data_IF_353933078688
#
_entry.id   IF_353933078688
#
_cell.length_a   1.000
_cell.length_b   1.000
_cell.length_c   1.000
_cell.angle_alpha   90.00
_cell.angle_beta   90.00
_cell.angle_gamma   90.00
#
_symmetry.space_group_name_H-M   'P 1'
#
loop_
_entity.id
_entity.type
_entity.pdbx_description
1 polymer ?
#
# COMPACT_ATOMS: atom_id res chain seq x y z
N UNK A 1 -40.80 40.41 52.65
CA UNK A 1 -41.01 40.09 51.44
C UNK A 1 -40.01 40.22 49.94
N UNK A 2 -39.90 41.34 50.07
CA UNK A 2 -38.56 41.62 49.03
C UNK A 2 -37.10 40.62 49.13
N UNK A 3 -36.58 40.01 49.84
CA UNK A 3 -35.61 39.02 50.14
C UNK A 3 -36.27 37.43 49.73
N UNK A 4 -37.15 37.38 49.96
CA UNK A 4 -38.08 35.99 50.07
C UNK A 4 -37.83 35.89 47.99
N UNK A 5 -38.50 36.76 47.88
CA UNK A 5 -38.62 36.67 46.21
C UNK A 5 -37.36 37.12 45.42
N UNK A 6 -36.08 37.48 46.08
CA UNK A 6 -34.90 37.36 45.26
C UNK A 6 -34.12 36.11 45.56
N UNK A 7 -34.39 35.09 46.63
CA UNK A 7 -33.64 33.98 46.67
C UNK A 7 -35.04 32.93 45.88
N UNK A 8 -36.07 32.71 45.86
CA UNK A 8 -36.73 32.20 45.22
C UNK A 8 -36.22 32.18 43.24
N UNK A 9 -36.32 33.59 42.79
CA UNK A 9 -35.53 33.79 41.59
C UNK A 9 -34.05 33.52 41.24
N UNK A 10 -33.43 33.22 42.42
CA UNK A 10 -31.93 32.50 42.36
C UNK A 10 -32.15 31.30 42.14
N UNK A 11 -33.48 30.47 42.39
CA UNK A 11 -33.56 28.79 42.91
C UNK A 11 -33.42 28.83 41.46
N UNK A 12 -35.40 29.44 40.93
CA UNK A 12 -35.76 29.61 39.69
C UNK A 12 -34.12 29.30 38.99
N UNK A 13 -33.40 30.28 38.34
CA UNK A 13 -32.18 30.54 37.59
C UNK A 13 -30.95 29.22 37.60
N UNK A 14 -31.12 29.07 39.20
CA UNK A 14 -30.33 27.78 39.04
C UNK A 14 -30.85 26.32 39.05
N UNK A 15 -31.91 26.05 38.90
CA UNK A 15 -32.66 25.03 38.17
C UNK A 15 -33.16 25.16 36.74
N UNK A 16 -32.71 26.13 36.03
CA UNK A 16 -32.65 26.60 34.68
C UNK A 16 -31.89 25.90 34.17
N UNK A 17 -30.66 26.52 35.06
CA UNK A 17 -29.29 26.10 34.44
C UNK A 17 -28.79 25.05 34.87
N UNK A 18 -29.40 23.78 35.76
CA UNK A 18 -29.40 22.55 35.61
C UNK A 18 -29.66 21.87 34.70
N UNK A 19 -31.16 22.22 34.29
CA UNK A 19 -31.85 21.67 33.17
C UNK A 19 -31.20 21.32 32.38
N UNK A 20 -30.95 23.13 31.40
CA UNK A 20 -29.72 23.23 30.25
C UNK A 20 -28.80 22.88 30.04
N UNK A 21 -28.24 22.46 31.70
CA UNK A 21 -26.86 21.80 31.62
C UNK A 21 -27.12 20.06 31.23
N UNK A 22 -28.07 19.44 31.79
CA UNK A 22 -29.01 18.31 31.70
C UNK A 22 -29.31 18.02 30.07
N UNK A 23 -30.29 18.63 29.26
CA UNK A 23 -30.40 18.72 28.16
C UNK A 23 -29.00 18.67 27.34
N UNK A 24 -27.86 19.68 27.63
CA UNK A 24 -26.81 19.69 26.92
C UNK A 24 -26.10 18.13 26.70
N UNK A 25 -25.80 17.79 27.97
CA UNK A 25 -25.35 16.41 28.41
C UNK A 25 -26.03 15.24 27.51
N UNK A 26 -27.15 15.41 27.46
CA UNK A 26 -28.15 14.06 26.77
C UNK A 26 -27.76 14.61 25.03
N UNK A 27 -28.18 15.97 24.95
CA UNK A 27 -27.55 16.00 22.83
C UNK A 27 -25.84 15.86 22.93
N UNK A 28 -25.21 15.67 23.56
CA UNK A 28 -23.57 15.38 23.43
C UNK A 28 -23.54 13.76 23.49
N UNK A 29 -24.36 12.80 24.44
CA UNK A 29 -24.59 11.41 24.00
C UNK A 29 -25.12 10.96 22.86
N UNK A 30 -26.49 12.06 22.33
CA UNK A 30 -27.14 11.23 21.40
C UNK A 30 -26.00 11.63 20.05
N UNK A 31 -24.75 12.10 19.64
CA UNK A 31 -24.36 12.77 19.07
C UNK A 31 -23.05 11.64 18.78
N UNK A 32 -22.68 11.53 20.39
CA UNK A 32 -21.53 10.37 20.31
C UNK A 32 -22.04 8.80 20.00
N UNK A 33 -23.59 8.44 20.47
CA UNK A 33 -23.85 7.39 19.96
C UNK A 33 -24.38 7.07 17.94
N UNK A 34 -24.96 8.51 17.65
CA UNK A 34 -24.64 8.14 16.17
C UNK A 34 -23.57 8.86 15.21
N UNK A 35 -22.68 8.92 16.23
CA UNK A 35 -21.43 9.35 15.52
C UNK A 35 -20.30 7.62 15.84
N UNK A 36 -21.14 6.88 16.09
CA UNK A 36 -20.23 5.19 16.66
C UNK A 36 -21.06 4.79 15.93
N UNK A 37 -22.52 4.57 15.48
CA UNK A 37 -23.33 3.81 14.54
C UNK A 37 -22.93 4.52 13.66
N UNK A 38 -22.65 5.68 13.12
CA UNK A 38 -22.02 5.72 11.56
C UNK A 38 -20.68 5.54 11.09
N UNK A 39 -19.91 5.06 12.72
CA UNK A 39 -18.25 4.94 12.08
C UNK A 39 -18.49 2.95 12.19
N UNK A 40 -19.36 2.58 13.00
CA UNK A 40 -19.67 0.97 12.77
C UNK A 40 -20.62 0.79 11.73
N UNK A 41 -21.23 1.75 11.07
CA UNK A 41 -22.07 0.88 9.73
C UNK A 41 -20.74 1.30 8.53
N UNK A 42 -19.79 2.46 8.39
CA UNK A 42 -18.81 2.54 7.47
C UNK A 42 -17.55 1.28 7.64
N UNK A 43 -17.47 0.89 8.91
CA UNK A 43 -16.69 -0.85 8.89
C UNK A 43 -17.17 -1.67 8.42
N UNK A 44 -18.74 -1.81 8.58
CA UNK A 44 -19.00 -3.20 8.26
C UNK A 44 -19.19 -3.39 6.77
N UNK A 45 -19.96 -1.98 6.76
CA UNK A 45 -19.18 -2.23 4.47
C UNK A 45 -18.26 -1.85 4.18
N UNK A 46 -17.12 -1.56 4.77
CA UNK A 46 -15.79 -2.10 4.60
C UNK A 46 -15.41 -3.46 4.69
N UNK A 47 -15.84 -3.65 5.94
CA UNK A 47 -15.68 -5.78 5.68
C UNK A 47 -16.39 -6.49 5.18
N UNK A 48 -17.57 -5.96 4.64
CA UNK A 48 -18.40 -6.50 3.50
C UNK A 48 -18.05 -6.65 2.21
N UNK A 49 -17.34 -5.28 1.51
CA UNK A 49 -16.69 -5.22 0.98
C UNK A 49 -15.33 -5.87 0.54
N UNK A 50 -14.35 -5.79 1.36
CA UNK A 50 -13.38 -6.65 1.37
C UNK A 50 -13.48 -8.62 1.11
N UNK A 51 -14.91 -8.58 1.75
CA UNK A 51 -14.96 -10.46 2.14
C UNK A 51 -15.74 -10.67 1.02
N UNK A 52 -16.50 -9.46 0.13
CA UNK A 52 -17.34 -9.92 -1.63
C UNK A 52 -15.86 -9.85 -2.39
N UNK A 53 -14.84 -8.74 -2.16
CA UNK A 53 -13.55 -9.32 -3.05
C UNK A 53 -12.69 -9.85 -2.77
N UNK A 54 -12.57 -10.93 -1.17
CA UNK A 54 -11.32 -11.85 -1.31
C UNK A 54 -12.44 -13.50 -2.46
N UNK A 55 -14.23 -13.40 -1.75
CA UNK A 55 -14.92 -14.56 -2.55
C UNK A 55 -14.80 -14.46 -4.26
N UNK A 56 -14.89 -13.16 -4.70
CA UNK A 56 -14.98 -12.91 -6.00
C UNK A 56 -13.34 -13.50 -6.60
N UNK A 57 -12.10 -13.04 -6.12
CA UNK A 57 -10.96 -13.05 -6.29
C UNK A 57 -10.66 -15.21 -6.40
N UNK A 58 -10.99 -15.64 -5.21
CA UNK A 58 -11.17 -16.94 -5.08
C UNK A 58 -11.45 -17.81 -6.06
N UNK A 59 -13.23 -17.48 -6.72
CA UNK A 59 -13.66 -17.71 -7.65
C UNK A 59 -13.15 -17.41 -9.29
N UNK A 60 -12.46 -16.54 -9.67
CA UNK A 60 -11.56 -16.33 -10.62
C UNK A 60 -10.20 -16.91 -10.45
N UNK A 61 -9.74 -17.17 -9.43
CA UNK A 61 -9.00 -17.96 -9.01
C UNK A 61 -9.18 -19.64 -9.58
N UNK A 62 -10.16 -19.83 -8.99
CA UNK A 62 -10.31 -21.55 -9.34
C UNK A 62 -10.90 -21.42 -11.08
N UNK A 63 -11.55 -20.78 -11.71
CA UNK A 63 -11.69 -20.74 -13.27
C UNK A 63 -10.62 -20.42 -14.09
N UNK A 64 -9.81 -19.32 -13.46
CA UNK A 64 -8.41 -19.55 -14.62
C UNK A 64 -7.30 -20.43 -14.16
N UNK A 65 -7.60 -21.12 -12.73
CA UNK A 65 -6.50 -22.30 -12.60
C UNK A 65 -7.15 -23.52 -13.89
N UNK A 66 -8.44 -23.76 -13.73
CA UNK A 66 -8.96 -24.72 -14.48
C UNK A 66 -8.75 -24.40 -16.20
N UNK A 67 -8.41 -23.50 -16.42
CA UNK A 67 -7.87 -22.64 -17.46
C UNK A 67 -6.60 -23.31 -18.31
N UNK A 68 -5.70 -23.27 -16.81
CA UNK A 68 -4.18 -23.60 -17.33
C UNK A 68 -3.89 -24.85 -18.18
N UNK A 69 -2.84 -24.62 -18.85
CA UNK A 69 -2.42 -26.31 -19.73
C UNK A 69 -2.10 -26.91 -18.52
N UNK A 70 -1.72 -28.39 -18.24
CA UNK A 70 -1.55 -29.19 -17.77
C UNK A 70 0.08 -29.53 -17.71
N UNK A 71 0.67 -28.62 -18.53
CA UNK A 71 2.18 -28.84 -18.88
C UNK A 71 3.13 -27.97 -18.24
N UNK A 72 2.41 -27.05 -17.43
CA UNK A 72 3.50 -26.16 -16.38
C UNK A 72 3.92 -27.01 -15.37
N UNK A 73 5.43 -27.62 -15.36
CA UNK A 73 6.10 -28.58 -14.55
C UNK A 73 6.05 -27.76 -13.31
N UNK A 74 5.49 -28.25 -12.10
CA UNK A 74 5.88 -27.23 -11.19
C UNK A 74 6.98 -28.05 -10.55
N UNK A 75 7.64 -27.06 -9.16
CA UNK A 75 8.78 -27.09 -8.89
C UNK A 75 8.80 -28.50 -7.71
N UNK A 76 9.80 -28.95 -7.72
CA UNK A 76 9.59 -30.69 -6.70
C UNK A 76 10.12 -30.16 -5.28
N UNK A 77 9.57 -30.74 -4.47
CA UNK A 77 10.31 -30.57 -3.09
C UNK A 77 12.21 -30.77 -3.31
N UNK A 78 12.54 -31.25 -3.63
CA UNK A 78 14.03 -31.12 -3.96
C UNK A 78 14.68 -29.42 -4.52
N UNK A 79 13.68 -28.94 -5.55
CA UNK A 79 14.18 -27.44 -5.99
C UNK A 79 13.63 -26.20 -4.91
N UNK A 80 12.59 -26.84 -4.33
CA UNK A 80 12.20 -26.09 -3.04
C UNK A 80 13.18 -25.88 -1.78
N UNK A 81 13.97 -27.35 -1.84
CA UNK A 81 15.61 -26.93 -0.42
C UNK A 81 16.42 -26.61 -0.93
N UNK A 82 16.94 -27.27 -2.53
CA UNK A 82 17.73 -26.33 -3.48
C UNK A 82 18.06 -24.20 -2.99
N UNK A 83 16.80 -24.31 -3.76
CA UNK A 83 16.41 -22.67 -3.50
C UNK A 83 16.26 -22.13 -1.74
N UNK A 84 16.04 -22.76 -0.80
CA UNK A 84 16.16 -22.51 0.31
C UNK A 84 17.81 -22.31 1.01
N UNK A 85 18.58 -22.96 0.77
CA UNK A 85 19.43 -23.22 0.57
C UNK A 85 20.81 -22.10 -0.30
N UNK A 86 20.29 -21.57 -1.51
CA UNK A 86 21.53 -20.79 -2.23
C UNK A 86 20.63 -19.06 -1.63
N UNK A 87 19.54 -19.20 -1.14
CA UNK A 87 19.17 -17.77 -0.85
C UNK A 87 19.06 -17.47 0.42
N UNK A 88 20.14 -18.62 1.34
CA UNK A 88 20.44 -18.67 2.53
C UNK A 88 18.93 -18.52 3.44
N UNK A 89 17.71 -19.49 3.62
CA UNK A 89 16.95 -18.89 4.07
C UNK A 89 17.42 -19.47 5.92
N UNK A 90 16.38 -18.72 6.80
CA UNK A 90 16.35 -18.77 8.30
C UNK A 90 14.89 -19.44 8.65
N UNK A 91 15.02 -20.48 9.66
CA UNK A 91 14.13 -20.39 10.47
C UNK A 91 13.45 -19.78 11.20
N UNK A 92 12.09 -19.86 11.10
CA UNK A 92 11.07 -18.98 11.91
C UNK A 92 11.46 -17.52 11.26
N UNK A 93 11.88 -17.35 9.84
CA UNK A 93 11.94 -16.11 9.71
C UNK A 93 10.83 -16.18 8.40
N UNK A 94 10.21 -14.85 7.92
CA UNK A 94 9.70 -14.48 6.57
C UNK A 94 10.44 -14.11 6.05
N UNK A 95 10.43 -14.34 4.82
CA UNK A 95 10.98 -14.50 3.32
C UNK A 95 10.64 -13.56 2.57
N UNK A 96 10.75 -12.31 1.69
CA UNK A 96 9.92 -11.75 0.43
C UNK A 96 11.01 -10.80 -0.25
N UNK A 97 10.15 -12.05 -1.23
CA UNK A 97 10.97 -11.37 -2.28
C UNK A 97 10.38 -10.15 -2.82
N UNK A 98 11.49 -9.35 -3.23
CA UNK A 98 11.03 -8.10 -3.94
C UNK A 98 11.55 -8.12 -5.96
N UNK A 99 10.33 -8.04 -6.26
CA UNK A 99 10.84 -8.60 -8.10
C UNK A 99 10.02 -7.63 -8.52
N UNK A 100 10.31 -6.64 -10.13
CA UNK A 100 9.66 -5.81 -11.19
C UNK A 100 10.82 -4.75 -11.37
N UNK A 101 10.47 -4.37 -13.01
CA UNK A 101 11.59 -3.71 -13.71
C UNK A 101 12.58 -3.18 -13.23
N UNK A 102 13.41 -2.96 -13.70
CA UNK A 102 15.12 -1.98 -13.62
C UNK A 102 14.42 -0.27 -13.69
N UNK A 103 14.63 -0.16 -12.50
CA UNK A 103 14.83 1.44 -12.06
C UNK A 103 13.05 1.52 -11.63
N UNK A 104 11.98 0.89 -10.95
CA UNK A 104 10.84 0.82 -10.37
C UNK A 104 11.06 1.05 -9.32
N UNK A 105 12.08 1.46 -8.51
CA UNK A 105 12.72 1.66 -6.67
C UNK A 105 12.85 -0.01 -5.75
N UNK A 106 12.78 -0.89 -6.20
CA UNK A 106 13.00 -2.04 -5.58
C UNK A 106 13.79 -1.94 -4.36
N UNK A 107 15.08 -1.27 -4.34
CA UNK A 107 16.05 -1.03 -3.24
C UNK A 107 15.65 -0.29 -2.43
N UNK A 108 14.92 0.70 -3.13
CA UNK A 108 14.84 2.18 -2.21
C UNK A 108 13.24 1.46 -1.37
N UNK A 109 12.69 0.83 -1.31
CA UNK A 109 11.47 0.81 -1.24
C UNK A 109 11.70 -0.74 0.34
N UNK A 110 12.77 -1.30 -0.22
CA UNK A 110 13.32 -2.17 0.72
C UNK A 110 14.02 -1.59 1.88
N UNK A 111 14.81 -0.60 1.65
CA UNK A 111 15.09 0.48 2.18
C UNK A 111 14.64 0.71 3.49
N UNK A 112 13.87 1.62 2.71
CA UNK A 112 12.15 2.32 3.52
C UNK A 112 11.86 1.04 4.29
N UNK A 113 11.35 0.15 3.76
CA UNK A 113 10.68 -1.18 5.13
C UNK A 113 11.59 -1.49 6.09
N UNK A 114 13.22 -1.31 5.89
CA UNK A 114 14.02 -1.58 6.96
C UNK A 114 14.16 -0.17 7.88
N UNK A 115 13.55 0.93 7.76
CA UNK A 115 13.05 2.12 8.14
C UNK A 115 15.49 2.94 7.74
N UNK A 116 15.46 2.33 6.56
CA UNK A 116 17.32 2.87 6.25
C UNK A 116 17.12 4.07 5.35
N UNK A 117 17.85 5.12 5.25
CA UNK A 117 17.63 6.15 4.15
C UNK A 117 18.83 5.36 3.40
N UNK A 118 18.42 5.63 1.73
CA UNK A 118 18.89 5.70 0.91
C UNK A 118 20.66 5.94 1.03
N UNK A 119 21.54 5.40 0.58
CA UNK A 119 22.62 5.76 0.23
C UNK A 119 23.73 5.52 1.80
N UNK A 120 23.14 4.70 2.56
CA UNK A 120 23.88 4.24 3.97
C UNK A 120 24.55 3.42 4.07
N UNK A 121 25.90 3.10 4.48
CA UNK A 121 26.11 1.93 4.28
C UNK A 121 25.57 0.51 4.41
N UNK A 122 24.94 0.38 5.10
CA UNK A 122 23.66 -0.96 4.87
C UNK A 122 22.51 -1.32 4.00
N UNK A 123 22.55 -0.08 3.00
CA UNK A 123 21.25 0.23 2.38
C UNK A 123 21.77 -0.53 1.12
N UNK A 124 20.44 -1.54 0.46
CA UNK A 124 20.65 -1.54 -0.80
C UNK A 124 20.81 -0.85 -1.55
N UNK A 125 21.61 -0.48 -2.70
CA UNK A 125 22.15 0.15 -3.60
C UNK A 125 21.56 0.59 -4.40
N UNK A 126 21.11 1.90 -4.86
CA UNK A 126 19.98 2.32 -5.66
C UNK A 126 20.35 3.18 -6.88
N UNK A 127 20.14 3.60 -7.90
CA UNK A 127 20.28 4.54 -8.75
C UNK A 127 21.28 3.83 -9.68
N UNK A 128 22.21 4.60 -10.07
CA UNK A 128 22.92 4.30 -11.40
C UNK A 128 24.21 3.10 -10.36
N UNK A 129 23.88 3.03 -9.17
CA UNK A 129 24.93 1.88 -8.59
C UNK A 129 24.53 0.70 -8.70
N UNK A 130 22.98 0.59 -9.28
CA UNK A 130 22.23 -0.54 -9.28
C UNK A 130 22.19 -1.08 -11.04
N UNK A 131 22.61 -0.64 -12.02
CA UNK A 131 23.08 -0.68 -13.19
C UNK A 131 24.72 -1.30 -13.34
N UNK A 132 25.03 -0.87 -12.38
CA UNK A 132 26.83 -1.72 -11.85
C UNK A 132 26.93 -3.08 -11.63
N UNK A 133 25.83 -3.68 -10.38
CA UNK A 133 25.53 -4.41 -9.51
C UNK A 133 24.77 -5.07 -9.93
N UNK A 134 23.75 -5.13 -11.31
CA UNK A 134 22.57 -5.79 -11.48
C UNK A 134 22.30 -7.46 -11.31
N UNK A 135 23.42 -7.78 -11.62
CA UNK A 135 23.81 -9.58 -11.35
C UNK A 135 23.11 -10.18 -10.50
N UNK A 136 23.29 -9.86 -9.06
CA UNK A 136 23.44 -10.25 -7.56
C UNK A 136 22.15 -9.85 -6.96
N UNK A 137 21.94 -11.03 -6.61
CA UNK A 137 20.43 -10.42 -4.91
C UNK A 137 20.55 -10.28 -3.96
N UNK A 138 20.17 -9.39 -3.31
CA UNK A 138 20.53 -8.24 -2.25
C UNK A 138 19.64 -9.06 -1.10
N UNK A 139 20.79 -9.64 -0.09
CA UNK A 139 19.51 -9.82 1.02
C UNK A 139 19.66 -9.50 1.90
N UNK A 140 18.59 -8.84 2.37
CA UNK A 140 18.65 -7.71 3.54
C UNK A 140 17.90 -8.26 4.82
N UNK A 141 18.49 -8.41 6.19
CA UNK A 141 17.72 -9.01 7.08
C UNK A 141 17.23 -7.41 7.83
N UNK A 142 15.81 -7.54 8.36
CA UNK A 142 15.32 -6.34 9.33
C UNK A 142 16.34 -5.70 10.18
N UNK A 143 16.08 -4.48 10.57
CA UNK A 143 17.46 -4.56 11.81
C UNK A 143 16.54 -3.88 13.36
N UNK A 144 14.86 -4.53 12.85
CA UNK A 144 14.07 -4.47 14.40
C UNK A 144 14.69 -5.66 14.82
N UNK A 145 14.73 -5.91 16.38
CA UNK A 145 15.25 -7.13 16.74
C UNK A 145 14.07 -8.08 17.17
N UNK A 146 12.74 -7.60 17.04
CA UNK A 146 11.36 -8.55 17.03
C UNK A 146 11.32 -8.81 15.75
N UNK A 147 11.66 -7.93 14.63
CA UNK A 147 10.91 -8.10 13.17
C UNK A 147 11.91 -9.18 12.78
N UNK A 148 11.38 -10.64 12.59
CA UNK A 148 11.85 -11.68 11.79
C UNK A 148 11.40 -11.81 10.36
N UNK A 149 11.33 -10.65 9.43
CA UNK A 149 11.03 -10.35 7.99
C UNK A 149 12.78 -10.29 7.31
N UNK A 150 13.21 -11.00 6.18
CA UNK A 150 14.39 -11.15 5.01
C UNK A 150 13.92 -10.83 4.15
N UNK A 151 14.50 -9.25 3.73
CA UNK A 151 14.02 -8.57 2.30
C UNK A 151 15.05 -9.19 0.93
N UNK A 152 14.39 -9.81 0.21
CA UNK A 152 15.54 -10.05 -0.93
C UNK A 152 15.22 -9.49 -2.53
N UNK A 153 16.34 -8.39 -2.77
CA UNK A 153 16.17 -7.73 -3.74
C UNK A 153 17.11 -8.17 -5.16
N UNK A 154 15.62 -8.76 -5.98
CA UNK A 154 15.78 -9.25 -7.23
C UNK A 154 16.29 -8.36 -8.48
N UNK A 155 16.94 -8.82 -9.29
CA UNK A 155 17.70 -7.99 -10.26
C UNK A 155 16.33 -7.76 -11.13
N UNK A 156 16.13 -6.41 -12.14
CA UNK A 156 15.04 -6.00 -12.72
C UNK A 156 14.47 -7.00 -13.68
N UNK A 157 13.77 -7.42 -13.75
CA UNK A 157 12.89 -7.90 -15.39
C UNK A 157 13.30 -7.10 -16.64
N UNK A 158 14.24 -7.85 -17.31
CA UNK A 158 14.89 -7.37 -18.47
C UNK A 158 15.99 -7.25 -18.28
N UNK A 159 16.66 -6.41 -16.80
CA UNK A 159 17.99 -6.53 -16.91
C UNK A 159 18.92 -7.21 -17.03
N UNK A 160 18.19 -8.54 -17.04
CA UNK A 160 19.68 -9.49 -16.38
C UNK A 160 19.52 -11.17 -17.68
N UNK A 161 19.19 -10.76 -18.96
CA UNK A 161 19.28 -11.23 -20.14
C UNK A 161 18.49 -12.85 -19.65
N UNK A 162 17.61 -12.78 -18.81
CA UNK A 162 16.91 -14.10 -18.47
C UNK A 162 15.59 -13.17 -19.02
N UNK A 163 14.57 -14.22 -20.00
CA UNK A 163 13.64 -14.18 -20.36
C UNK A 163 12.55 -13.64 -19.80
N UNK A 164 11.59 -13.20 -19.48
CA UNK A 164 10.32 -13.12 -18.79
C UNK A 164 10.00 -13.87 -18.07
N UNK A 165 9.31 -15.08 -19.09
CA UNK A 165 8.96 -16.11 -18.36
C UNK A 165 9.14 -17.17 -17.76
N UNK A 166 10.87 -17.36 -17.62
CA UNK A 166 11.70 -17.85 -17.44
C UNK A 166 12.24 -17.20 -16.14
N UNK A 167 12.07 -16.31 -15.61
CA UNK A 167 12.63 -15.41 -14.43
C UNK A 167 12.26 -15.61 -13.19
N UNK A 168 10.70 -16.21 -13.14
CA UNK A 168 10.04 -17.04 -11.98
C UNK A 168 10.96 -17.97 -11.24
N UNK A 169 10.93 -19.15 -12.31
CA UNK A 169 11.67 -20.76 -11.93
C UNK A 169 13.29 -20.12 -11.69
N UNK A 170 13.90 -19.31 -12.87
CA UNK A 170 15.06 -19.21 -12.45
C UNK A 170 15.45 -18.16 -11.18
N UNK A 171 14.89 -17.72 -10.34
CA UNK A 171 15.22 -17.34 -9.72
C UNK A 171 14.73 -17.65 -8.21
N UNK A 172 13.68 -19.09 -8.13
CA UNK A 172 13.03 -19.57 -7.34
C UNK A 172 12.26 -19.06 -6.34
N UNK A 173 11.33 -18.14 -7.11
CA UNK A 173 10.60 -17.31 -6.90
C UNK A 173 9.44 -17.88 -5.91
N UNK A 174 9.11 -19.42 -6.48
CA UNK A 174 8.37 -20.13 -6.14
C UNK A 174 8.60 -20.42 -4.43
N UNK A 175 9.79 -20.61 -3.44
CA UNK A 175 10.23 -21.05 -2.71
C UNK A 175 9.84 -19.97 -1.61
N UNK A 176 9.85 -18.45 -1.92
CA UNK A 176 9.57 -17.60 -0.99
C UNK A 176 7.99 -17.63 -0.48
N UNK A 177 8.01 -17.07 0.85
CA UNK A 177 7.11 -16.81 1.88
C UNK A 177 5.88 -15.83 1.33
N UNK A 178 6.13 -14.62 0.33
CA UNK A 178 5.21 -13.70 -0.35
C UNK A 178 6.53 -13.00 -1.33
N UNK A 179 5.78 -12.50 -2.13
CA UNK A 179 6.27 -11.84 -3.42
C UNK A 179 5.63 -10.16 -3.63
N UNK A 180 5.97 -9.27 -3.10
CA UNK A 180 6.12 -8.28 -3.49
C UNK A 180 6.71 -7.20 -5.04
N UNK A 181 5.76 -7.74 -5.86
CA UNK A 181 5.82 -7.09 -7.16
C UNK A 181 5.71 -5.36 -7.55
N UNK A 182 7.02 -5.17 -7.48
CA UNK A 182 6.88 -3.58 -8.01
C UNK A 182 6.99 -3.10 -9.45
N UNK A 183 5.37 -2.01 -9.66
CA UNK A 183 5.97 -1.46 -11.22
C UNK A 183 5.82 -0.03 -11.07
N UNK A 184 6.21 1.07 -11.70
CA UNK A 184 5.98 2.26 -12.17
C UNK A 184 4.94 2.99 -13.07
N UNK A 185 5.26 2.83 -14.30
CA UNK A 185 4.28 3.04 -15.13
C UNK A 185 3.15 2.19 -15.64
N UNK A 186 3.82 1.45 -15.85
CA UNK A 186 3.07 0.02 -16.92
C UNK A 186 3.83 -1.32 -15.66
N UNK A 187 2.81 -2.00 -16.11
CA UNK A 187 2.95 -3.66 -15.64
C UNK A 187 3.63 -4.00 -17.55
N UNK A 188 4.47 -5.06 -17.27
CA UNK A 188 5.28 -5.95 -18.53
C UNK A 188 5.17 -7.12 -17.90
N UNK A 189 5.17 -7.78 -19.37
CA UNK A 189 4.71 -9.07 -19.87
C UNK A 189 5.77 -9.90 -18.91
N UNK A 190 7.05 -9.66 -18.17
CA UNK A 190 7.83 -10.31 -17.22
C UNK A 190 6.61 -10.20 -16.04
N UNK A 191 6.58 -8.84 -15.57
CA UNK A 191 5.39 -9.06 -14.20
C UNK A 191 3.85 -9.88 -14.05
N UNK A 192 3.37 -9.70 -15.26
CA UNK A 192 2.52 -10.60 -15.41
C UNK A 192 2.69 -12.24 -15.77
N UNK A 193 3.67 -12.07 -15.81
CA UNK A 193 4.43 -13.81 -16.10
C UNK A 193 4.36 -14.27 -14.42
N UNK A 194 5.28 -12.94 -13.74
CA UNK A 194 4.88 -13.58 -12.21
C UNK A 194 3.95 -13.21 -11.73
N UNK A 195 3.26 -12.79 -11.77
CA UNK A 195 1.62 -12.96 -11.56
C UNK A 195 1.07 -14.14 -11.90
N UNK A 196 0.79 -14.69 -13.05
CA UNK A 196 0.48 -16.00 -13.12
C UNK A 196 1.10 -17.32 -12.45
N UNK A 197 2.59 -16.85 -12.25
CA UNK A 197 2.76 -17.74 -11.53
C UNK A 197 2.64 -18.09 -9.80
N UNK A 198 2.62 -16.86 -9.67
CA UNK A 198 2.04 -16.42 -8.21
C UNK A 198 0.35 -17.41 -8.43
N UNK A 199 -0.34 -17.08 -8.82
CA UNK A 199 -1.58 -17.66 -8.60
C UNK A 199 -1.64 -18.86 -8.80
N UNK A 200 -0.65 -19.17 -10.24
CA UNK A 200 -0.76 -21.17 -10.15
C UNK A 200 -0.16 -21.64 -9.10
N UNK A 201 0.75 -20.98 -8.39
CA UNK A 201 1.23 -21.64 -7.33
C UNK A 201 0.83 -21.28 -5.79
N UNK A 202 0.08 -20.33 -5.96
CA UNK A 202 -0.81 -19.66 -4.70
C UNK A 202 0.01 -19.07 -4.16
N UNK A 203 0.68 -18.03 -4.19
CA UNK A 203 2.07 -18.08 -3.44
C UNK A 203 1.48 -16.31 -3.35
N UNK A 204 1.50 -15.83 -1.97
CA UNK A 204 1.23 -14.54 -1.45
C UNK A 204 1.53 -13.44 -2.24
N UNK A 205 1.12 -12.61 -2.79
CA UNK A 205 1.52 -11.56 -3.21
C UNK A 205 1.22 -10.02 -2.97
N UNK A 206 1.75 -9.10 -2.75
CA UNK A 206 1.91 -7.51 -3.13
C UNK A 206 1.94 -6.93 -4.62
N UNK A 207 0.98 -6.23 -4.71
CA UNK A 207 0.77 -5.82 -6.23
C UNK A 207 0.92 -4.03 -5.75
N UNK A 208 2.49 -3.39 -5.90
CA UNK A 208 2.74 -2.31 -5.71
C UNK A 208 3.20 -1.51 -6.47
N UNK A 209 2.48 -0.29 -6.78
CA UNK A 209 2.54 1.05 -7.82
C UNK A 209 3.35 1.79 -6.86
N UNK A 210 4.88 2.00 -7.22
CA UNK A 210 5.65 2.77 -6.37
C UNK A 210 6.04 4.19 -7.34
N UNK A 211 6.19 4.89 -6.72
CA UNK A 211 6.68 6.57 -7.37
C UNK A 211 5.32 7.18 -7.57
N UNK A 212 4.61 7.27 -6.43
CA UNK A 212 3.04 7.45 -6.54
C UNK A 212 3.05 9.11 -6.08
N UNK A 213 4.19 9.64 -5.66
CA UNK A 213 4.30 10.88 -5.20
C UNK A 213 5.03 12.14 -6.74
N UNK A 214 5.57 11.27 -7.54
CA UNK A 214 5.86 11.90 -8.23
C UNK A 214 4.86 11.99 -9.23
N UNK A 215 4.34 10.55 -9.77
CA UNK A 215 2.87 10.23 -10.82
C UNK A 215 1.76 11.78 -10.03
N UNK A 216 1.71 11.93 -8.99
CA UNK A 216 0.74 12.27 -8.33
C UNK A 216 1.54 13.99 -8.77
N UNK A 217 2.08 14.53 -8.33
CA UNK A 217 2.85 15.43 -8.75
C UNK A 217 2.95 15.70 -10.33
N UNK A 218 2.93 15.34 -11.26
CA UNK A 218 2.98 14.84 -12.68
C UNK A 218 1.52 15.43 -12.87
N UNK A 219 0.55 15.16 -12.23
CA UNK A 219 -0.82 15.26 -12.73
C UNK A 219 -1.19 16.65 -12.07
N UNK A 220 -0.43 17.06 -10.96
CA UNK A 220 -0.43 18.58 -10.43
C UNK A 220 -0.54 19.37 -11.29
N UNK A 221 0.86 19.30 -11.79
CA UNK A 221 1.68 19.96 -13.00
C UNK A 221 0.52 19.93 -14.17
N UNK A 222 0.42 19.09 -14.74
CA UNK A 222 -0.74 18.93 -15.61
C UNK A 222 -1.80 19.61 -15.43
N UNK A 223 -2.26 19.65 -14.29
CA UNK A 223 -4.16 20.65 -13.90
C UNK A 223 -3.87 21.87 -13.60
N UNK A 224 -2.41 21.68 -12.94
CA UNK A 224 -2.07 23.71 -12.86
C UNK A 224 -1.79 24.41 -14.44
N UNK A 225 -1.03 23.94 -15.66
CA UNK A 225 -1.26 24.31 -16.85
C UNK A 225 -2.11 24.47 -17.48
N UNK A 226 -3.23 23.53 -17.30
CA UNK A 226 -4.64 23.26 -18.07
C UNK A 226 -5.43 25.12 -17.40
N UNK A 227 -5.21 25.04 -15.80
CA UNK A 227 -6.57 26.43 -15.55
C UNK A 227 -5.00 27.67 -15.63
N UNK A 228 -3.85 27.45 -15.96
CA UNK A 228 -3.55 28.50 -16.72
C UNK A 228 -3.65 29.13 -17.61
N UNK A 229 -3.63 27.91 -18.18
CA UNK A 229 -4.52 28.63 -20.29
C UNK A 229 -5.44 28.51 -20.27
N UNK A 230 -6.89 28.21 -19.52
CA UNK A 230 -7.95 28.82 -19.14
C UNK A 230 -8.56 30.31 -18.86
N UNK A 231 -7.65 30.82 -18.37
CA UNK A 231 -7.47 31.61 -17.96
C UNK A 231 -8.20 33.39 -18.23
N UNK A 232 -9.25 33.63 -18.44
CA UNK A 232 -9.92 34.45 -18.11
C UNK A 232 -10.43 35.29 -16.97
N UNK A 233 -9.65 34.71 -15.93
CA UNK A 233 -10.21 34.68 -14.46
C UNK A 233 -8.85 35.12 -13.87
N UNK A 234 -8.52 36.28 -14.23
CA UNK A 234 -7.03 36.54 -13.11
C UNK A 234 -7.19 37.17 -11.68
N UNK A 235 -8.50 37.14 -11.16
CA UNK A 235 -9.10 37.98 -9.89
C UNK A 235 -9.34 37.07 -8.74
N UNK A 236 -9.33 35.98 -9.21
CA UNK A 236 -9.75 34.95 -8.10
C UNK A 236 -8.24 34.23 -7.50
N UNK A 237 -7.54 33.62 -8.38
CA UNK A 237 -6.20 32.82 -7.56
C UNK A 237 -5.63 33.92 -6.90
N UNK A 238 -5.43 35.37 -6.93
CA UNK A 238 -4.55 36.18 -5.94
C UNK A 238 -5.24 36.28 -4.47
N UNK A 239 -6.78 35.98 -4.50
CA UNK A 239 -7.53 35.91 -3.32
C UNK A 239 -7.61 34.51 -1.94
N UNK A 240 -7.23 33.63 -3.06
CA UNK A 240 -6.95 32.16 -1.93
C UNK A 240 -6.22 31.20 -2.21
N UNK A 241 -4.74 31.83 -2.82
CA UNK A 241 -3.97 30.81 -3.13
C UNK A 241 -3.77 29.17 -2.63
N UNK A 242 -3.77 29.70 -1.43
CA UNK A 242 -3.78 28.17 -0.77
C UNK A 242 -4.89 26.96 -0.61
N UNK A 243 -5.64 27.29 -0.46
CA UNK A 243 -6.91 26.48 -1.10
C UNK A 243 -7.44 26.09 -2.11
N UNK A 244 -7.26 26.62 -3.20
CA UNK A 244 -7.08 26.65 -4.43
C UNK A 244 -5.95 25.43 -4.96
N UNK A 245 -4.66 25.64 -4.48
CA UNK A 245 -3.85 24.66 -4.26
C UNK A 245 -4.05 23.15 -3.73
N UNK A 246 -4.82 22.72 -2.71
CA UNK A 246 -5.03 22.04 -1.65
C UNK A 246 -6.34 21.04 -2.51
N UNK A 247 -7.12 22.10 -3.17
CA UNK A 247 -8.16 20.85 -3.76
C UNK A 247 -7.84 20.74 -5.56
N UNK A 248 -6.67 21.17 -6.03
CA UNK A 248 -5.91 20.78 -6.96
C UNK A 248 -5.03 19.56 -6.79
N UNK A 249 -4.88 19.50 -5.36
CA UNK A 249 -4.24 18.51 -4.96
C UNK A 249 -4.98 17.40 -4.80
N UNK A 250 -5.84 17.42 -4.11
CA UNK A 250 -6.82 16.38 -3.67
C UNK A 250 -7.69 15.75 -5.23
N UNK A 251 -7.74 16.65 -6.22
CA UNK A 251 -8.15 16.47 -7.26
C UNK A 251 -6.81 15.56 -8.05
N UNK A 252 -6.03 15.69 -7.98
CA UNK A 252 -5.10 15.22 -8.48
C UNK A 252 -4.64 13.72 -7.80
N UNK A 253 -4.93 13.44 -6.77
CA UNK A 253 -4.93 12.35 -5.95
C UNK A 253 -5.83 11.54 -6.26
N UNK A 254 -7.31 12.30 -6.42
CA UNK A 254 -8.88 11.22 -7.34
C UNK A 254 -8.45 10.68 -8.71
N UNK A 255 -7.75 11.78 -9.40
CA UNK A 255 -7.61 11.00 -10.73
C UNK A 255 -5.99 9.76 -10.80
N UNK A 256 -5.80 9.99 -9.72
CA UNK A 256 -4.20 9.35 -9.83
C UNK A 256 -4.61 7.70 -9.49
N UNK A 257 -5.53 7.83 -8.29
CA UNK A 257 -6.00 6.67 -7.87
C UNK A 257 -7.21 6.35 -8.63
N UNK A 258 -8.24 6.79 -9.42
CA UNK A 258 -8.75 6.20 -10.45
C UNK A 258 -8.21 5.80 -11.62
N UNK A 259 -7.60 6.58 -12.19
CA UNK A 259 -6.71 6.13 -13.30
C UNK A 259 -5.96 4.81 -13.02
N UNK A 260 -4.95 4.50 -11.61
CA UNK A 260 -4.61 3.24 -11.36
C UNK A 260 -5.19 2.12 -11.19
N UNK A 261 -6.19 2.02 -10.56
CA UNK A 261 -6.97 1.22 -10.09
C UNK A 261 -7.90 0.76 -11.54
N UNK A 262 -8.48 1.65 -12.67
CA UNK A 262 -8.75 1.38 -13.83
C UNK A 262 -7.73 0.96 -14.94
N UNK A 263 -6.55 1.02 -14.73
CA UNK A 263 -5.60 0.76 -15.77
C UNK A 263 -4.78 -0.98 -14.85
N UNK A 264 -4.77 -0.63 -13.80
CA UNK A 264 -4.37 -1.94 -13.46
C UNK A 264 -5.18 -3.44 -13.64
N UNK A 265 -6.62 -3.09 -13.43
CA UNK A 265 -7.82 -3.69 -13.68
C UNK A 265 -8.00 -4.07 -14.88
N UNK A 266 -7.78 -3.10 -15.77
CA UNK A 266 -7.55 -3.48 -17.30
C UNK A 266 -6.30 -4.71 -17.84
N UNK A 267 -5.17 -4.63 -17.31
CA UNK A 267 -4.26 -5.51 -17.69
C UNK A 267 -4.49 -6.44 -17.07
N UNK A 268 -4.84 -6.36 -15.80
CA UNK A 268 -5.13 -8.37 -15.30
C UNK A 268 -5.91 -8.84 -15.74
N UNK A 269 -7.13 -8.09 -16.29
CA UNK A 269 -8.47 -8.41 -17.24
C UNK A 269 -7.80 -9.09 -18.44
N UNK A 270 -6.72 -8.47 -19.27
CA UNK A 270 -6.46 -8.82 -20.22
C UNK A 270 -5.43 -10.09 -20.25
N UNK A 271 -4.59 -9.76 -19.30
CA UNK A 271 -3.63 -11.15 -19.01
C UNK A 271 -4.92 -12.52 -18.28
N UNK A 272 -5.66 -12.32 -18.21
CA UNK A 272 -6.99 -13.36 -17.63
C UNK A 272 -7.19 -13.69 -16.03
N UNK A 273 -5.63 -12.76 -15.43
CA UNK A 273 -5.85 -12.87 -13.98
C UNK A 273 -6.50 -12.06 -13.35
N UNK A 274 -6.80 -12.68 -11.84
CA UNK A 274 -8.05 -12.61 -11.12
C UNK A 274 -7.49 -11.03 -10.36
N UNK A 275 -8.34 -10.41 -10.32
CA UNK A 275 -8.57 -9.01 -9.29
C UNK A 275 -7.63 -8.99 -8.49
N UNK A 276 -6.79 -8.09 -8.24
CA UNK A 276 -5.88 -7.97 -7.28
C UNK A 276 -5.59 -6.48 -6.76
N UNK A 277 -5.82 -6.33 -5.07
CA UNK A 277 -5.53 -5.11 -4.54
C UNK A 277 -3.86 -4.60 -4.62
N UNK A 278 -4.51 -3.16 -5.28
CA UNK A 278 -2.61 -2.54 -5.61
C UNK A 278 -2.67 -1.59 -4.53
N UNK A 279 -1.65 -1.62 -3.93
CA UNK A 279 -1.27 -0.50 -3.18
C UNK A 279 0.27 0.32 -3.99
N UNK A 280 -0.88 1.93 -3.80
CA UNK A 280 -0.39 2.88 -4.19
C UNK A 280 0.69 3.76 -3.28
N UNK A 281 2.31 3.65 -3.84
CA UNK A 281 3.30 4.07 -2.26
C UNK A 281 4.64 4.76 -2.87
N UNK A 282 4.49 5.83 -1.68
CA UNK A 282 6.05 6.27 -1.85
C UNK A 282 6.90 6.01 -1.11
N UNK A 283 8.29 5.79 -1.44
CA UNK A 283 8.95 5.04 -0.58
C UNK A 283 9.58 5.84 0.64
N UNK A 284 9.58 7.35 0.34
CA UNK A 284 9.33 8.54 1.36
C UNK A 284 8.19 8.24 2.19
N UNK A 285 7.42 8.15 2.10
CA UNK A 285 6.11 8.05 3.10
C UNK A 285 6.41 6.68 3.73
N UNK A 286 6.92 5.70 3.66
CA UNK A 286 7.24 4.30 3.93
C UNK A 286 7.90 4.63 4.81
N UNK A 287 9.51 5.18 4.61
CA UNK A 287 10.49 5.36 5.08
C UNK A 287 10.01 6.55 6.55
N UNK A 288 9.36 7.51 6.03
CA UNK A 288 9.44 8.23 7.78
C UNK A 288 8.21 7.66 8.78
N UNK A 289 7.27 6.88 8.04
CA UNK A 289 6.71 5.73 9.03
C UNK A 289 7.32 5.02 9.26
N UNK A 290 8.04 4.71 9.38
CA UNK A 290 8.75 2.94 9.38
C UNK A 290 9.59 3.89 10.50
N UNK A 291 10.58 5.10 10.74
CA UNK A 291 11.37 5.90 11.13
C UNK A 291 10.24 6.40 12.57
N UNK A 292 9.52 6.95 12.16
CA UNK A 292 8.43 7.13 13.47
C UNK A 292 7.89 5.87 14.24
N UNK A 293 8.30 4.71 14.58
CA UNK A 293 7.82 3.82 15.25
C UNK A 293 6.42 3.15 14.80
N UNK A 294 6.27 3.24 13.35
CA UNK A 294 4.95 3.54 13.16
C UNK A 294 3.94 4.59 13.39
N UNK A 295 4.41 5.40 14.07
CA UNK A 295 3.33 6.91 14.07
C UNK A 295 4.02 7.56 12.94
N UNK A 296 2.20 7.86 12.40
CA UNK A 296 2.39 8.77 11.15
C UNK A 296 2.38 10.27 11.28
N UNK A 297 3.39 10.71 11.08
CA UNK A 297 4.21 12.48 11.23
C UNK A 297 3.31 13.06 10.61
N UNK A 298 2.55 14.26 10.86
CA UNK A 298 1.80 15.47 10.45
C UNK A 298 2.75 16.06 9.02
N UNK A 299 2.08 15.85 7.87
CA UNK A 299 2.24 16.71 6.82
C UNK A 299 2.67 15.37 5.82
N UNK A 300 2.73 14.10 5.92
CA UNK A 300 3.21 12.85 5.20
C UNK A 300 1.83 12.91 4.98
N UNK A 301 2.23 12.79 2.90
CA UNK A 301 0.72 12.42 2.13
C UNK A 301 0.80 10.90 2.31
N UNK A 302 -0.02 10.44 2.99
CA UNK A 302 0.00 8.95 2.65
C UNK A 302 -1.48 8.36 1.71
N UNK A 303 -0.98 7.64 1.03
CA UNK A 303 -2.36 6.70 -0.49
C UNK A 303 -2.23 5.46 0.47
N UNK A 304 -1.88 4.32 0.09
CA UNK A 304 -1.86 3.07 0.90
C UNK A 304 -1.03 2.25 1.82
N UNK A 305 -0.07 3.49 2.38
CA UNK A 305 0.77 3.00 2.97
C UNK A 305 0.79 2.29 4.18
N UNK A 306 -0.53 2.88 4.83
CA UNK A 306 -0.92 2.37 6.14
C UNK A 306 -1.15 1.04 5.48
N UNK A 307 -2.36 0.76 5.02
CA UNK A 307 -2.97 -0.25 4.92
C UNK A 307 -2.13 -1.76 3.73
N UNK A 308 -0.98 -0.94 3.49
CA UNK A 308 0.16 -1.71 2.96
C UNK A 308 0.89 -2.72 4.07
N UNK A 309 1.17 -1.31 5.17
CA UNK A 309 2.45 -2.23 6.08
C UNK A 309 1.28 -2.68 7.45
N UNK A 310 -0.09 -2.28 7.44
CA UNK A 310 -0.90 -3.12 8.36
C UNK A 310 -1.32 -4.91 7.76
N UNK A 311 -1.12 -4.67 6.25
CA UNK A 311 -1.70 -6.47 5.45
C UNK A 311 -0.08 -6.84 5.80
N UNK A 312 0.96 -6.27 5.91
CA UNK A 312 2.06 -6.86 6.17
C UNK A 312 2.77 -7.35 7.29
N UNK A 313 2.26 -6.50 8.23
CA UNK A 313 1.99 -7.08 10.07
C UNK A 313 1.24 -8.07 10.35
N UNK A 314 -0.18 -8.41 9.54
CA UNK A 314 -1.32 -8.84 9.77
C UNK A 314 -0.42 -10.54 9.66
N UNK A 315 0.46 -10.34 8.30
CA UNK A 315 1.33 -12.08 8.09
C UNK A 315 1.79 -12.43 9.13
N UNK A 316 2.67 -11.34 9.80
CA UNK A 316 3.45 -12.12 11.01
C UNK A 316 2.91 -12.52 11.63
N UNK A 317 1.37 -12.58 12.02
CA UNK A 317 0.63 -13.21 12.93
C UNK A 317 0.28 -14.74 12.22
N UNK A 318 -0.55 -14.72 11.09
CA UNK A 318 -0.74 -15.90 10.43
C UNK A 318 0.16 -16.76 10.57
N UNK A 319 1.56 -16.94 10.49
CA UNK A 319 2.30 -17.36 10.22
C UNK A 319 2.78 -18.20 12.03
N UNK A 320 2.47 -17.47 12.86
CA UNK A 320 3.02 -17.93 14.27
C UNK A 320 1.85 -18.49 14.32
N UNK A 321 0.22 -19.19 13.53
CA UNK A 321 -0.59 -20.05 13.82
C UNK A 321 -0.63 -21.07 13.78
N UNK A 322 0.14 -21.13 12.51
CA UNK A 322 0.19 -22.43 11.86
C UNK A 322 1.50 -22.96 11.93
#
# INVERSE_FOLDING_TARGET
DRGRQALEDKLRQAEARLEGASAAVEEIRAAEEMAKSELRSTIEESVAASEAFAREKEELEREWKAKLPASATSPTPEDYEKVKRVHKFKEGYLHFAVVGAGGCGKSSLSNAFRGIVNDSISAALTGVQTNLTTLSIGRYNDPRRDCRFVWYDFPGSGSAGVSGPDYFNHYGLYAFDYIFLLWDNRLTDADVAVLENCVRLKIPYFLIRTKSDLHIQNIEDVLRTKLEAEDTIVDDWRRRPTQRLHNLSIDALGKYITQTRQSTEVALREAGLPPSKVYMVSYKSVLKIMQSGMSFPEGVRVIDERDLLSDILAQRRIKRTR
#
